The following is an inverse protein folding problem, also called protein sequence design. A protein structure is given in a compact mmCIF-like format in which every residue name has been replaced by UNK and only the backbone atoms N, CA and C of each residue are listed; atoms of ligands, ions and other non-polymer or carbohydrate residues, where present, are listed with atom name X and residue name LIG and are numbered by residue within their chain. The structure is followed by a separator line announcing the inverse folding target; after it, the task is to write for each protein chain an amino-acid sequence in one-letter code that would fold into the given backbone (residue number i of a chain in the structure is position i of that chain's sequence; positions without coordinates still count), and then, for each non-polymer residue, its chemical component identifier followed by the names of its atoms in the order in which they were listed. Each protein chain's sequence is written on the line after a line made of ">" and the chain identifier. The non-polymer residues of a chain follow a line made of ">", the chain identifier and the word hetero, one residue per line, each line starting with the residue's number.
data_IF_467078256326
#
_entry.id   IF_467078256326
#
_cell.length_a   1.000
_cell.length_b   1.000
_cell.length_c   1.000
_cell.angle_alpha   90.00
_cell.angle_beta   90.00
_cell.angle_gamma   90.00
#
_symmetry.space_group_name_H-M   'P 1'
#
loop_
_entity.id
_entity.type
_entity.pdbx_description
1 polymer ?
#
# COMPACT_ATOMS: atom_id res chain seq x y z
N UNK A 1 43.61 -19.01 51.93
CA UNK A 1 43.50 -19.18 50.52
C UNK A 1 42.06 -18.14 50.47
N UNK A 2 41.56 -17.16 50.56
CA UNK A 2 40.38 -16.65 50.24
C UNK A 2 39.51 -17.00 49.03
N UNK A 3 38.91 -17.24 48.44
CA UNK A 3 38.64 -17.73 47.32
C UNK A 3 37.37 -15.95 47.38
N UNK A 4 37.37 -15.40 46.43
CA UNK A 4 36.98 -13.97 46.53
C UNK A 4 35.46 -14.35 45.61
N UNK A 5 34.42 -13.87 46.72
CA UNK A 5 33.27 -13.74 46.20
C UNK A 5 32.60 -13.17 44.85
N UNK A 6 33.36 -12.66 43.96
CA UNK A 6 33.20 -11.72 43.33
C UNK A 6 33.29 -12.74 41.58
N UNK A 7 34.17 -13.67 42.06
CA UNK A 7 34.08 -14.67 40.92
C UNK A 7 33.03 -16.09 40.40
N UNK A 8 31.94 -15.90 41.43
CA UNK A 8 30.75 -16.63 41.52
C UNK A 8 29.42 -16.41 41.03
N UNK A 9 29.97 -14.71 40.55
CA UNK A 9 28.61 -13.98 40.18
C UNK A 9 28.77 -13.89 38.50
N UNK A 10 30.25 -13.68 38.29
CA UNK A 10 30.32 -13.69 36.88
C UNK A 10 29.79 -14.85 36.06
N UNK A 11 30.41 -16.64 36.16
CA UNK A 11 29.97 -17.58 35.88
C UNK A 11 28.49 -17.87 36.15
N UNK A 12 27.73 -17.44 36.99
CA UNK A 12 26.20 -17.09 37.03
C UNK A 12 25.73 -16.72 35.91
N UNK A 13 26.11 -15.64 35.92
CA UNK A 13 25.58 -14.35 34.64
C UNK A 13 25.82 -14.73 33.31
N UNK A 14 27.02 -15.65 32.75
CA UNK A 14 27.23 -16.58 31.62
C UNK A 14 26.77 -17.80 31.43
N UNK A 15 26.02 -18.60 32.53
CA UNK A 15 25.82 -19.72 32.33
C UNK A 15 24.06 -19.18 32.19
N UNK A 16 23.27 -18.16 33.14
CA UNK A 16 21.97 -18.08 32.79
C UNK A 16 21.91 -17.31 31.42
N UNK A 17 22.59 -16.60 30.83
CA UNK A 17 22.70 -16.10 29.20
C UNK A 17 22.85 -17.25 28.62
N UNK A 18 23.62 -18.51 28.72
CA UNK A 18 23.75 -19.37 27.59
C UNK A 18 22.23 -20.74 27.72
N UNK A 19 21.86 -20.16 28.88
CA UNK A 19 20.52 -21.28 29.05
C UNK A 19 18.95 -20.39 28.41
N UNK A 20 19.22 -19.08 28.12
CA UNK A 20 18.06 -18.47 28.04
C UNK A 20 18.29 -17.78 26.75
N UNK A 21 18.50 -18.31 25.81
CA UNK A 21 19.01 -18.07 24.37
C UNK A 21 16.94 -18.00 23.65
N UNK A 22 16.72 -16.91 23.53
CA UNK A 22 15.48 -16.73 23.03
C UNK A 22 15.33 -17.30 21.74
N UNK A 23 13.95 -17.83 21.80
CA UNK A 23 13.86 -19.04 20.87
C UNK A 23 13.01 -18.78 19.52
N UNK A 24 12.64 -17.23 19.81
CA UNK A 24 11.91 -16.62 18.71
C UNK A 24 12.08 -15.12 18.69
N UNK A 25 12.06 -14.52 17.60
CA UNK A 25 12.17 -12.81 17.37
C UNK A 25 10.65 -12.35 17.57
N UNK A 26 10.81 -10.97 18.44
CA UNK A 26 9.67 -10.39 18.02
C UNK A 26 9.76 -9.35 16.79
N UNK A 27 8.91 -8.95 16.07
CA UNK A 27 8.80 -8.45 14.36
C UNK A 27 8.05 -7.96 14.45
N UNK A 28 8.29 -6.33 13.88
CA UNK A 28 7.23 -5.32 13.88
C UNK A 28 6.81 -5.31 12.25
N UNK A 29 6.36 -5.14 11.53
CA UNK A 29 5.69 -5.33 10.14
C UNK A 29 5.27 -3.65 9.44
N UNK A 30 5.36 -3.63 8.10
CA UNK A 30 4.17 -2.85 7.27
C UNK A 30 4.29 -3.67 6.09
N UNK A 31 3.02 -3.67 5.85
CA UNK A 31 2.89 -4.60 4.83
C UNK A 31 1.57 -3.19 3.75
N UNK A 32 2.12 -3.32 2.47
CA UNK A 32 1.24 -2.91 1.53
C UNK A 32 0.98 -3.38 0.56
N UNK A 33 0.10 -3.71 0.08
CA UNK A 33 -0.34 -4.40 -1.21
C UNK A 33 -0.13 -3.71 -2.73
N UNK A 34 -0.54 -4.01 -3.74
CA UNK A 34 -0.04 -3.58 -5.21
C UNK A 34 -1.89 -2.52 -5.21
N UNK A 35 -1.27 -1.49 -5.34
CA UNK A 35 -2.77 -0.46 -5.93
C UNK A 35 -3.49 -0.57 -6.95
N UNK A 36 -4.44 -0.48 -6.95
CA UNK A 36 -5.39 -0.95 -8.07
C UNK A 36 -5.14 0.29 -9.27
N UNK A 37 -5.80 -0.01 -10.79
CA UNK A 37 -4.81 0.56 -11.87
C UNK A 37 -6.62 1.84 -12.05
N UNK A 38 -6.10 2.75 -12.93
CA UNK A 38 -7.30 3.46 -13.11
C UNK A 38 -8.21 3.03 -14.18
N UNK A 39 -9.56 3.56 -14.44
CA UNK A 39 -10.70 3.21 -15.19
C UNK A 39 -10.19 3.76 -16.72
N UNK A 40 -10.57 3.24 -17.24
CA UNK A 40 -10.86 3.85 -18.92
C UNK A 40 -11.90 4.89 -19.39
N UNK A 41 -11.20 5.41 -19.92
CA UNK A 41 -12.09 6.66 -20.64
C UNK A 41 -13.20 6.61 -21.95
N UNK A 42 -14.28 6.92 -22.05
CA UNK A 42 -15.31 6.99 -23.11
C UNK A 42 -15.25 8.10 -23.78
N UNK A 43 -14.62 8.04 -25.61
CA UNK A 43 -14.39 9.26 -26.16
C UNK A 43 -15.62 9.02 -27.17
N UNK A 44 -16.65 8.70 -27.41
CA UNK A 44 -17.73 8.89 -28.45
C UNK A 44 -18.85 10.03 -27.96
N UNK A 45 -18.35 10.95 -28.02
CA UNK A 45 -19.18 11.99 -28.10
C UNK A 45 -19.35 12.88 -27.10
N UNK A 46 -19.31 11.43 -25.97
CA UNK A 46 -19.48 11.79 -24.45
C UNK A 46 -18.13 11.85 -23.66
N UNK A 47 -17.81 13.36 -23.12
CA UNK A 47 -16.45 13.42 -22.61
C UNK A 47 -16.60 12.92 -21.24
N UNK A 48 -16.25 11.37 -21.52
CA UNK A 48 -16.37 10.97 -19.72
C UNK A 48 -15.10 10.63 -18.88
N UNK A 49 -14.90 10.77 -17.55
CA UNK A 49 -13.61 10.60 -16.58
C UNK A 49 -14.04 9.28 -16.74
N UNK A 50 -12.59 8.03 -16.75
CA UNK A 50 -12.70 6.95 -15.96
C UNK A 50 -12.12 7.67 -14.52
N UNK A 51 -12.51 6.71 -13.48
CA UNK A 51 -12.20 6.49 -11.82
C UNK A 51 -10.79 6.46 -12.10
N UNK A 52 -10.51 6.78 -10.27
CA UNK A 52 -9.00 6.79 -10.11
C UNK A 52 -9.05 5.34 -9.39
N UNK A 53 -7.94 4.48 -9.54
CA UNK A 53 -7.63 3.26 -8.53
C UNK A 53 -7.53 3.87 -6.75
N UNK A 54 -7.77 2.41 -6.32
CA UNK A 54 -7.76 2.48 -5.34
C UNK A 54 -6.16 2.51 -4.54
N UNK A 55 -5.82 2.83 -3.77
CA UNK A 55 -4.56 2.50 -2.96
C UNK A 55 -4.64 0.84 -2.64
N UNK A 56 -3.60 0.02 -2.50
CA UNK A 56 -3.37 -1.20 -2.00
C UNK A 56 -3.71 -1.29 -0.01
N UNK A 57 -4.37 -2.04 0.75
CA UNK A 57 -4.59 -2.09 1.90
C UNK A 57 -3.24 -1.94 2.63
N UNK A 58 -3.33 -0.96 4.07
CA UNK A 58 -2.44 -0.87 4.72
C UNK A 58 -2.38 -1.33 5.77
N UNK A 59 -1.27 -2.19 6.53
CA UNK A 59 -1.51 -3.24 7.86
C UNK A 59 -0.03 -3.05 8.34
N UNK A 60 0.19 -2.58 9.08
CA UNK A 60 1.15 -2.63 10.16
C UNK A 60 0.97 -2.43 11.77
N UNK A 61 2.24 -3.36 12.32
CA UNK A 61 2.01 -3.63 13.98
C UNK A 61 3.09 -2.60 14.53
N UNK A 62 3.90 -1.24 13.61
CA UNK A 62 4.47 -0.02 14.30
C UNK A 62 3.73 0.22 15.52
N UNK A 63 4.28 0.28 16.90
CA UNK A 63 3.70 0.95 17.83
C UNK A 63 3.48 2.52 17.72
N UNK A 64 2.25 2.68 18.11
CA UNK A 64 2.26 4.16 18.13
C UNK A 64 1.36 4.51 16.48
N UNK A 65 1.66 3.61 15.28
CA UNK A 65 1.18 4.25 14.53
C UNK A 65 -0.38 3.76 14.24
N UNK A 66 -0.78 4.19 12.70
CA UNK A 66 -2.19 3.16 12.56
C UNK A 66 -2.15 2.60 11.17
N UNK A 67 -2.63 1.90 11.29
CA UNK A 67 -3.31 0.84 9.93
C UNK A 67 -4.58 1.97 9.02
N UNK A 68 -4.15 1.24 7.45
CA UNK A 68 -4.88 2.48 6.68
C UNK A 68 -6.82 2.14 6.78
N UNK A 69 -7.26 3.45 6.67
CA UNK A 69 -8.92 3.34 6.99
C UNK A 69 -8.93 3.59 8.64
N UNK A 70 -7.93 4.24 9.17
CA UNK A 70 -7.85 4.85 10.84
C UNK A 70 -7.86 3.48 11.95
N UNK A 71 -7.66 2.61 11.78
CA UNK A 71 -7.54 1.53 12.35
C UNK A 71 -6.16 1.76 13.35
N UNK A 72 -6.31 1.07 14.56
CA UNK A 72 -5.69 0.73 15.14
C UNK A 72 -4.07 -0.04 15.09
N UNK A 73 -2.64 -0.03 15.42
CA UNK A 73 -1.65 -0.68 14.84
C UNK A 73 -1.97 -1.80 15.35
N UNK A 74 -1.56 -3.23 14.53
CA UNK A 74 -2.12 -4.95 14.81
C UNK A 74 -0.83 -5.16 15.74
N UNK A 75 -1.00 -6.69 16.67
CA UNK A 75 0.03 -7.20 17.17
C UNK A 75 1.67 -7.50 16.42
N UNK A 76 2.49 -7.18 17.32
CA UNK A 76 3.77 -7.80 16.53
C UNK A 76 3.75 -9.19 16.04
N UNK A 77 4.54 -9.65 15.67
CA UNK A 77 4.62 -11.05 15.04
C UNK A 77 5.40 -11.94 16.10
N UNK A 78 5.52 -12.75 16.79
CA UNK A 78 6.64 -13.92 17.18
C UNK A 78 6.81 -15.03 16.07
N UNK A 79 8.35 -15.01 15.93
CA UNK A 79 8.31 -16.06 15.20
C UNK A 79 9.61 -16.45 15.65
N UNK A 80 9.75 -17.64 15.44
CA UNK A 80 10.87 -18.81 15.37
C UNK A 80 11.57 -18.91 14.80
N UNK A 81 12.71 -19.84 14.81
CA UNK A 81 13.97 -20.05 13.50
C UNK A 81 12.90 -20.67 12.38
N UNK A 82 12.75 -20.77 10.86
CA UNK A 82 11.65 -20.67 9.84
C UNK A 82 12.48 -19.84 8.92
N UNK A 83 11.92 -20.53 7.85
CA UNK A 83 11.19 -19.30 6.65
C UNK A 83 10.06 -19.60 6.70
N UNK A 84 9.90 -17.48 6.17
CA UNK A 84 8.56 -17.04 5.73
C UNK A 84 8.86 -16.57 5.02
N UNK A 85 7.70 -16.86 3.98
CA UNK A 85 7.15 -16.37 2.44
C UNK A 85 6.92 -14.93 2.50
N UNK A 86 7.54 -14.41 1.73
CA UNK A 86 7.29 -12.50 1.65
C UNK A 86 6.39 -12.56 -0.02
N UNK A 87 5.39 -12.11 0.24
CA UNK A 87 5.00 -11.80 -1.13
C UNK A 87 4.56 -10.31 -1.68
N UNK A 88 4.72 -9.76 -2.49
CA UNK A 88 4.88 -8.29 -2.91
C UNK A 88 3.77 -8.31 -4.06
N UNK A 89 3.18 -7.61 -3.76
CA UNK A 89 1.55 -7.35 -4.49
C UNK A 89 1.91 -6.58 -5.76
N UNK A 90 1.94 -6.87 -7.11
CA UNK A 90 1.67 -6.28 -7.91
C UNK A 90 0.72 -4.79 -8.37
N UNK A 91 0.80 -3.83 -8.79
CA UNK A 91 -0.16 -2.75 -8.93
C UNK A 91 -1.33 -3.27 -10.47
N UNK A 92 -2.53 -2.96 -10.59
CA UNK A 92 -3.68 -3.60 -11.25
C UNK A 92 -3.09 -2.79 -12.22
N UNK A 93 -3.05 -3.55 -13.72
CA UNK A 93 -3.41 -2.71 -14.99
C UNK A 93 -4.14 -1.65 -14.91
N UNK A 94 -3.73 -0.67 -15.62
CA UNK A 94 -4.79 0.58 -16.42
C UNK A 94 -6.23 -0.06 -17.46
N UNK A 95 -7.25 0.44 -17.22
CA UNK A 95 -8.45 0.01 -17.46
C UNK A 95 -8.69 0.56 -19.62
N UNK A 96 -9.32 -0.40 -20.36
CA UNK A 96 -8.68 0.17 -21.59
C UNK A 96 -10.17 0.93 -21.72
N UNK A 97 -10.59 1.49 -23.16
CA UNK A 97 -11.69 2.21 -23.39
C UNK A 97 -12.65 1.39 -23.15
N UNK A 98 -13.44 2.42 -22.18
CA UNK A 98 -14.60 2.00 -21.58
C UNK A 98 -14.73 0.62 -20.40
N UNK A 99 -13.38 0.18 -20.12
CA UNK A 99 -13.01 -0.69 -19.27
C UNK A 99 -12.95 -0.10 -17.92
N UNK A 100 -13.06 -0.91 -16.91
CA UNK A 100 -12.85 -0.65 -15.48
C UNK A 100 -11.01 -1.27 -15.60
N UNK A 101 -10.32 -0.43 -14.67
CA UNK A 101 -9.24 -1.12 -14.29
C UNK A 101 -8.99 -2.33 -14.15
N UNK A 102 -7.98 -2.90 -13.52
CA UNK A 102 -7.61 -4.52 -12.51
C UNK A 102 -7.56 -3.95 -11.34
N UNK A 103 -7.51 -4.87 -10.08
CA UNK A 103 -7.35 -5.06 -8.65
C UNK A 103 -5.69 -4.96 -9.08
N UNK A 104 -5.57 -4.52 -7.92
CA UNK A 104 -4.15 -4.73 -7.26
C UNK A 104 -4.08 -5.70 -7.05
N UNK A 105 -2.42 -6.85 -7.00
CA UNK A 105 -2.58 -8.11 -6.34
C UNK A 105 -2.52 -7.79 -4.68
N UNK A 106 -2.67 -8.68 -4.00
CA UNK A 106 -2.09 -8.93 -2.52
C UNK A 106 -0.66 -8.82 -1.88
N UNK A 107 -0.51 -7.86 -0.95
CA UNK A 107 0.88 -8.67 -0.06
C UNK A 107 0.73 -9.53 0.80
N UNK A 108 1.75 -10.50 0.98
CA UNK A 108 1.39 -11.05 2.27
C UNK A 108 2.92 -11.36 3.39
N UNK A 109 3.05 -11.19 4.46
CA UNK A 109 4.01 -11.30 5.48
C UNK A 109 3.69 -12.56 6.23
N UNK A 110 3.72 -14.26 6.62
CA UNK A 110 3.71 -15.10 7.38
C UNK A 110 1.88 -14.81 7.56
N UNK A 111 1.14 -14.89 8.57
CA UNK A 111 -0.45 -14.67 8.37
C UNK A 111 -0.85 -13.34 7.92
N UNK A 112 -0.01 -12.54 7.68
CA UNK A 112 -0.42 -11.33 7.65
C UNK A 112 -0.66 -10.66 6.19
N UNK A 113 -2.31 -10.48 5.71
CA UNK A 113 -2.76 -10.31 4.46
C UNK A 113 -2.68 -9.27 4.18
N UNK A 114 -2.10 -7.87 3.26
CA UNK A 114 -3.16 -6.98 2.90
C UNK A 114 -3.46 -7.08 1.70
N UNK A 115 -5.08 -6.43 1.72
CA UNK A 115 -5.71 -6.75 0.09
C UNK A 115 -5.46 -5.90 -0.90
N UNK A 116 -4.61 -6.57 -2.04
CA UNK A 116 -5.17 -5.49 -3.35
C UNK A 116 -6.35 -4.21 -3.27
N UNK A 117 -5.25 -2.98 -4.06
CA UNK A 117 -6.08 -1.97 -4.05
C UNK A 117 -7.44 -1.95 -5.36
N UNK A 118 -8.61 -1.51 -4.79
CA UNK A 118 -9.87 -1.80 -6.22
C UNK A 118 -9.24 -0.72 -7.38
N UNK A 119 -10.28 -1.41 -8.22
CA UNK A 119 -9.79 -0.39 -9.82
C UNK A 119 -10.92 0.42 -9.67
N UNK A 120 -9.98 1.58 -10.75
CA UNK A 120 -11.25 2.89 -11.00
C UNK A 120 -12.17 2.27 -11.83
N UNK A 121 -13.67 3.19 -11.87
CA UNK A 121 -14.70 2.70 -12.91
C UNK A 121 -14.20 2.92 -14.12
N UNK A 122 -14.32 2.35 -15.61
CA UNK A 122 -14.40 2.74 -16.45
C UNK A 122 -15.60 3.61 -16.70
N UNK A 123 -15.41 4.42 -18.29
CA UNK A 123 -16.11 5.43 -18.42
C UNK A 123 -17.06 5.61 -19.06
N UNK A 124 -18.05 4.21 -18.58
CA UNK A 124 -19.33 4.54 -19.05
C UNK A 124 -20.27 4.01 -17.90
N UNK A 125 -20.50 5.18 -16.84
CA UNK A 125 -21.16 5.09 -15.87
C UNK A 125 -20.46 3.55 -15.36
N UNK A 126 -19.28 3.05 -15.25
CA UNK A 126 -19.11 2.08 -14.52
C UNK A 126 -18.39 2.36 -13.23
N UNK A 127 -18.69 1.59 -12.28
CA UNK A 127 -18.39 1.60 -10.62
C UNK A 127 -16.52 1.31 -10.37
N UNK A 128 -16.38 1.82 -9.33
CA UNK A 128 -15.34 1.76 -8.43
C UNK A 128 -15.65 0.22 -8.01
N UNK A 129 -14.13 -0.46 -8.53
CA UNK A 129 -13.71 -1.65 -7.55
C UNK A 129 -13.63 -1.97 -6.09
N UNK A 130 -13.92 -3.07 -5.28
CA UNK A 130 -13.36 -2.88 -3.91
C UNK A 130 -11.80 -3.58 -4.08
N UNK A 131 -11.30 -3.17 -2.74
CA UNK A 131 -10.08 -3.62 -2.76
C UNK A 131 -10.06 -2.75 -1.12
N UNK A 132 -8.53 -2.83 -1.17
CA UNK A 132 -7.86 -2.13 0.66
C UNK A 132 -8.31 -0.67 0.68
N UNK A 133 -8.51 -0.19 -0.42
CA UNK A 133 -8.43 1.04 -0.43
C UNK A 133 -9.27 0.75 -1.93
N UNK A 134 -10.59 1.16 -1.99
CA UNK A 134 -11.50 1.24 -3.21
C UNK A 134 -11.44 2.23 -3.82
N UNK A 135 -11.32 1.52 -5.45
CA UNK A 135 -11.60 2.31 -6.80
C UNK A 135 -12.72 3.63 -7.04
N UNK A 136 -12.47 4.70 -7.23
CA UNK A 136 -13.60 5.62 -7.53
C UNK A 136 -14.42 5.40 -8.99
N UNK A 137 -15.49 5.98 -8.81
CA UNK A 137 -16.09 5.30 -10.23
C UNK A 137 -16.22 5.95 -11.17
N UNK A 138 -16.66 5.78 -12.10
CA UNK A 138 -16.64 6.91 -13.27
C UNK A 138 -17.45 7.64 -13.69
N UNK A 139 -17.16 9.08 -14.25
CA UNK A 139 -17.93 10.25 -14.17
C UNK A 139 -19.85 9.57 -14.57
N UNK A 140 -20.89 10.53 -14.40
CA UNK A 140 -21.91 11.06 -14.49
C UNK A 140 -22.76 9.53 -13.37
N UNK A 141 -22.41 8.58 -12.91
CA UNK A 141 -22.64 8.21 -11.74
C UNK A 141 -22.27 6.60 -11.77
N UNK A 142 -21.23 6.45 -11.71
CA UNK A 142 -20.63 5.17 -11.18
C UNK A 142 -20.25 5.53 -9.99
N UNK A 143 -20.77 4.65 -9.16
CA UNK A 143 -21.03 4.47 -7.69
C UNK A 143 -19.10 3.88 -7.56
N UNK A 144 -18.78 4.32 -6.00
CA UNK A 144 -17.70 3.69 -5.43
C UNK A 144 -17.76 2.75 -5.17
N UNK A 145 -15.98 1.86 -5.34
CA UNK A 145 -16.41 0.38 -4.37
C UNK A 145 -16.30 0.48 -3.49
N UNK A 146 -16.22 -0.83 -2.38
CA UNK A 146 -15.78 -0.59 -1.25
C UNK A 146 -14.78 -1.08 -0.89
N UNK A 147 -14.12 -0.53 0.72
CA UNK A 147 -12.94 -1.11 0.80
C UNK A 147 -13.14 -2.28 2.09
N UNK A 148 -12.18 -2.85 2.31
CA UNK A 148 -11.72 -3.93 2.65
C UNK A 148 -12.30 -3.34 4.57
N UNK A 149 -13.36 -3.81 5.52
CA UNK A 149 -13.42 -3.85 6.64
C UNK A 149 -13.04 -4.39 7.67
N UNK A 150 -12.93 -5.89 7.61
CA UNK A 150 -11.78 -6.56 8.21
C UNK A 150 -10.70 -7.54 8.07
N UNK A 151 -9.49 -7.29 8.81
CA UNK A 151 -9.39 -5.91 9.09
C UNK A 151 -9.20 -4.70 8.60
N UNK A 152 -9.72 -3.16 8.81
CA UNK A 152 -9.61 -2.36 8.13
C UNK A 152 -8.14 -1.55 7.59
N UNK A 153 -8.52 -1.06 6.07
CA UNK A 153 -7.43 -1.61 5.41
C UNK A 153 -6.95 -0.27 4.88
N UNK A 154 -8.04 0.84 4.56
CA UNK A 154 -8.31 1.97 3.34
C UNK A 154 -9.72 2.56 3.66
N UNK A 155 -9.83 3.55 2.76
CA UNK A 155 -10.82 4.24 2.49
C UNK A 155 -11.25 4.05 1.52
N UNK A 156 -12.99 4.74 1.50
CA UNK A 156 -13.27 4.50 -0.07
C UNK A 156 -13.00 5.42 -0.94
N UNK A 157 -13.22 5.23 -2.01
CA UNK A 157 -13.13 6.18 -3.08
C UNK A 157 -14.53 6.73 -3.01
N UNK A 158 -14.38 7.50 -4.25
CA UNK A 158 -15.86 8.57 -4.29
C UNK A 158 -16.80 7.82 -5.67
N UNK A 159 -17.76 8.35 -5.43
CA UNK A 159 -18.52 8.36 -7.10
C UNK A 159 -18.25 8.80 -8.09
N UNK A 160 -18.16 8.97 -9.39
CA UNK A 160 -17.79 10.16 -10.66
C UNK A 160 -18.92 11.13 -10.01
N UNK A 161 -18.35 12.48 -10.83
CA UNK A 161 -19.07 13.53 -10.45
C UNK A 161 -19.57 14.02 -11.99
N UNK A 162 -20.86 14.89 -12.41
CA UNK A 162 -21.10 15.47 -13.48
C UNK A 162 -20.89 14.74 -14.63
N UNK A 163 -20.87 15.37 -15.91
CA UNK A 163 -20.41 14.44 -17.63
C UNK A 163 -19.00 13.73 -17.13
N UNK A 164 -18.19 14.62 -17.02
CA UNK A 164 -17.02 14.28 -17.73
C UNK A 164 -15.75 14.19 -16.00
N UNK A 165 -16.11 14.08 -15.47
CA UNK A 165 -15.13 13.79 -14.04
C UNK A 165 -15.59 12.42 -13.40
N UNK A 166 -14.63 11.87 -13.26
CA UNK A 166 -14.44 10.38 -12.68
C UNK A 166 -13.82 10.58 -11.12
N UNK A 167 -14.56 9.79 -10.22
CA UNK A 167 -14.29 9.97 -8.64
C UNK A 167 -12.56 9.48 -8.69
N UNK A 168 -12.21 10.36 -7.60
CA UNK A 168 -10.83 9.83 -7.10
C UNK A 168 -10.99 8.22 -6.00
N UNK A 169 -9.80 7.76 -6.20
CA UNK A 169 -9.45 6.46 -5.42
C UNK A 169 -9.44 6.43 -4.03
N UNK A 170 -9.89 5.42 -3.14
CA UNK A 170 -9.54 5.71 -1.81
C UNK A 170 -8.05 5.82 -1.47
N UNK A 171 -7.66 6.83 -0.32
CA UNK A 171 -6.20 6.04 -0.10
C UNK A 171 -6.21 5.11 0.98
N UNK A 172 -4.69 5.14 1.49
CA UNK A 172 -4.79 4.06 3.37
C UNK A 172 -5.08 5.42 4.23
N UNK A 173 -4.82 6.57 4.21
CA UNK A 173 -4.62 7.51 4.95
C UNK A 173 -6.15 8.72 4.97
N UNK A 174 -6.58 8.74 4.09
CA UNK A 174 -8.08 9.21 4.06
C UNK A 174 -8.63 8.93 2.82
N UNK A 175 -10.08 9.13 2.83
CA UNK A 175 -11.10 9.04 2.01
C UNK A 175 -10.77 10.88 0.67
N UNK A 176 -11.16 10.31 -0.15
CA UNK A 176 -11.24 11.72 -0.98
C UNK A 176 -12.05 12.34 -0.99
N UNK A 177 -12.28 13.51 -1.14
CA UNK A 177 -13.09 14.21 -1.10
C UNK A 177 -13.29 15.21 -2.40
N UNK A 178 -12.80 14.88 -3.57
CA UNK A 178 -13.24 15.19 -4.75
C UNK A 178 -12.85 14.30 -6.12
N UNK A 179 -12.28 15.08 -6.98
CA UNK A 179 -11.91 13.48 -7.97
C UNK A 179 -10.22 13.59 -8.11
N UNK A 180 -9.66 14.87 -6.77
CA UNK A 180 -8.45 13.73 -6.46
C UNK A 180 -8.66 12.48 -5.79
N UNK A 181 -7.04 11.90 -5.44
CA UNK A 181 -7.43 10.45 -4.75
C UNK A 181 -7.36 11.52 -3.79
N UNK A 182 -7.74 9.92 -2.37
CA UNK A 182 -7.12 10.27 -0.96
C UNK A 182 -5.41 10.07 -0.37
N UNK A 183 -5.52 10.48 0.21
CA UNK A 183 -3.92 10.66 0.51
C UNK A 183 -3.57 9.47 1.38
N UNK A 184 -2.59 9.14 1.41
CA UNK A 184 -1.01 7.79 1.83
C UNK A 184 -1.58 8.27 3.53
N UNK A 185 -1.02 7.36 4.20
CA UNK A 185 -0.34 7.20 5.55
C UNK A 185 1.45 7.21 5.79
N UNK A 186 1.59 7.94 6.90
CA UNK A 186 2.84 7.86 7.20
C UNK A 186 3.31 6.88 8.18
N UNK A 187 4.33 6.16 8.11
CA UNK A 187 4.75 5.14 8.85
C UNK A 187 6.53 5.47 8.64
N UNK A 188 6.90 5.37 10.27
CA UNK A 188 8.17 5.74 10.48
C UNK A 188 9.14 4.34 10.62
N UNK A 189 8.82 3.31 9.98
CA UNK A 189 9.53 1.61 10.16
C UNK A 189 10.57 1.73 9.62
N UNK A 190 11.30 2.81 8.73
CA UNK A 190 12.36 2.86 8.39
C UNK A 190 13.57 3.43 8.96
N UNK A 191 12.81 4.17 9.99
CA UNK A 191 13.57 5.05 10.95
C UNK A 191 13.13 6.74 10.31
N UNK A 192 12.83 6.95 9.27
CA UNK A 192 12.15 8.13 9.07
C UNK A 192 10.54 7.49 8.53
N UNK A 193 10.23 9.03 9.13
CA UNK A 193 8.64 8.79 8.43
C UNK A 193 8.36 9.05 6.40
N UNK A 194 7.89 8.28 6.42
CA UNK A 194 7.85 7.84 4.71
C UNK A 194 6.33 7.52 4.62
N UNK A 195 5.36 8.35 3.75
CA UNK A 195 4.10 8.09 3.07
C UNK A 195 3.92 7.31 2.23
N UNK A 196 2.86 6.39 2.50
CA UNK A 196 2.56 5.82 0.98
C UNK A 196 0.92 5.35 0.87
N UNK A 197 1.10 4.74 0.05
CA UNK A 197 -0.86 4.29 0.00
C UNK A 197 -1.36 5.34 -0.53
N UNK A 198 -1.08 5.80 -0.88
CA UNK A 198 -2.05 7.35 -1.80
C UNK A 198 -2.88 6.83 -2.95
N UNK A 199 -4.49 7.13 -3.07
CA UNK A 199 -5.66 6.76 -4.27
C UNK A 199 -5.08 7.56 -5.42
N UNK A 200 -5.43 7.28 -6.67
CA UNK A 200 -5.66 7.52 -8.31
C UNK A 200 -6.47 8.84 -8.29
N UNK A 201 -6.06 9.80 -8.67
CA UNK A 201 -7.20 10.65 -8.99
C UNK A 201 -7.54 10.16 -10.37
N UNK A 202 -9.19 10.59 -10.50
CA UNK A 202 -10.13 10.24 -11.70
C UNK A 202 -9.81 11.52 -12.53
N UNK A 203 -9.63 10.97 -14.03
CA UNK A 203 -10.25 11.26 -14.93
C UNK A 203 -10.62 13.00 -15.27
N UNK A 204 -10.69 13.67 -15.16
CA UNK A 204 -11.16 15.36 -15.17
C UNK A 204 -10.30 16.33 -16.78
N UNK A 205 -11.55 17.22 -16.97
CA UNK A 205 -11.18 18.08 -17.74
C UNK A 205 -10.13 18.89 -17.19
N UNK A 206 -10.13 18.98 -16.10
CA UNK A 206 -8.48 20.26 -15.78
C UNK A 206 -7.44 19.06 -14.80
N UNK A 207 -7.80 17.85 -15.02
CA UNK A 207 -7.09 17.01 -14.32
C UNK A 207 -7.45 16.70 -13.10
N UNK A 208 -7.20 15.87 -12.21
CA UNK A 208 -7.01 15.65 -11.09
C UNK A 208 -5.68 14.89 -10.28
N UNK A 209 -5.39 15.41 -9.66
CA UNK A 209 -4.33 15.06 -8.70
C UNK A 209 -4.15 13.29 -8.01
N UNK A 210 -3.15 12.42 -7.57
CA UNK A 210 -3.33 11.76 -7.16
C UNK A 210 -3.00 12.18 -5.86
N UNK A 211 -3.16 11.36 -4.62
CA UNK A 211 -3.30 11.45 -3.13
C UNK A 211 -1.77 10.94 -3.01
N UNK A 212 -1.28 12.01 -2.20
CA UNK A 212 0.02 11.89 -1.35
C UNK A 212 0.46 10.49 -1.24
N UNK A 213 1.70 10.22 -1.06
CA UNK A 213 2.09 8.59 -0.96
C UNK A 213 2.21 8.04 -2.00
N UNK A 214 2.15 8.30 -3.67
CA UNK A 214 2.47 7.28 -4.63
C UNK A 214 1.08 7.69 -5.22
N UNK A 215 -0.42 8.02 -5.47
CA UNK A 215 -1.17 8.36 -6.17
C UNK A 215 -0.71 8.79 -7.50
N UNK A 216 -1.24 7.94 -8.51
CA UNK A 216 -0.90 8.96 -10.01
C UNK A 216 -2.06 9.57 -10.29
N UNK A 217 -1.54 10.85 -10.53
CA UNK A 217 -2.75 11.87 -11.46
C UNK A 217 -3.47 11.19 -12.61
N UNK A 218 -4.78 11.30 -12.37
CA UNK A 218 -5.70 11.45 -13.44
C UNK A 218 -5.54 12.45 -14.47
N UNK A 219 -5.96 11.73 -15.64
CA UNK A 219 -6.06 12.30 -17.29
C UNK A 219 -6.90 13.53 -17.01
N UNK A 220 -5.93 14.75 -17.98
CA UNK A 220 -6.73 16.32 -18.19
C UNK A 220 -6.57 15.92 -19.98
N UNK A 221 -8.05 16.47 -20.31
CA UNK A 221 -8.64 17.00 -21.63
C UNK A 221 -7.79 17.98 -21.35
N UNK A 222 -7.95 19.31 -20.84
CA UNK A 222 -7.41 20.97 -20.69
C UNK A 222 -6.30 20.64 -21.57
N UNK A 223 -5.14 20.27 -20.50
CA UNK A 223 -4.23 20.08 -20.50
C UNK A 223 -3.46 18.66 -21.33
N UNK A 224 -4.49 18.23 -22.14
CA UNK A 224 -3.90 17.41 -23.45
C UNK A 224 -2.70 16.12 -22.53
N UNK A 225 -3.07 15.94 -21.09
CA UNK A 225 -2.44 14.93 -20.41
C UNK A 225 -3.18 13.42 -20.41
N UNK A 226 -1.84 12.45 -20.21
CA UNK A 226 -2.50 10.96 -19.76
C UNK A 226 -2.41 11.28 -18.23
N UNK A 227 -2.89 10.13 -17.92
CA UNK A 227 -2.70 9.92 -16.65
C UNK A 227 -1.48 9.17 -15.76
N UNK A 228 -0.84 9.31 -14.53
CA UNK A 228 0.22 8.78 -14.22
C UNK A 228 -0.19 7.85 -13.47
N UNK A 229 1.13 6.56 -13.41
CA UNK A 229 0.71 5.39 -12.97
C UNK A 229 0.95 5.82 -11.42
N UNK A 230 0.49 5.07 -10.43
CA UNK A 230 0.83 5.12 -9.01
C UNK A 230 2.69 4.65 -9.00
N UNK A 231 2.79 4.93 -7.38
CA UNK A 231 4.29 5.00 -7.29
C UNK A 231 4.83 3.69 -7.01
N UNK A 232 6.35 3.14 -7.48
CA UNK A 232 6.55 1.89 -7.68
C UNK A 232 6.90 1.68 -5.43
N UNK A 233 6.59 0.60 -5.05
CA UNK A 233 6.75 0.31 -3.90
C UNK A 233 6.24 1.17 -3.07
N UNK A 234 5.11 1.67 -3.44
CA UNK A 234 4.00 2.78 -2.59
C UNK A 234 2.62 1.90 -1.91
N UNK A 235 2.09 1.13 -3.20
CA UNK A 235 1.21 0.65 -3.17
C UNK A 235 -0.21 1.67 -3.89
N UNK A 236 0.36 2.62 -4.63
CA UNK A 236 -0.60 3.88 -4.76
C UNK A 236 -1.64 3.14 -5.70
N UNK A 237 -2.60 3.84 -6.05
CA UNK A 237 -3.53 3.82 -7.19
C UNK A 237 -3.14 4.49 -8.52
N UNK A 238 -3.91 4.14 -9.58
CA UNK A 238 -2.70 4.18 -10.50
C UNK A 238 -4.49 5.92 -11.16
N UNK A 239 -3.67 6.75 -11.92
CA UNK A 239 -4.84 7.67 -12.08
C UNK A 239 -5.96 6.82 -13.67
N UNK A 240 -6.87 7.78 -13.56
CA UNK A 240 -8.20 7.49 -14.39
C UNK A 240 -8.05 8.46 -15.62
N UNK A 241 -8.54 7.66 -16.98
CA UNK A 241 -8.33 8.44 -18.33
C UNK A 241 -9.39 9.16 -18.38
N UNK A 242 -9.19 9.83 -19.50
CA UNK A 242 -10.12 10.98 -19.35
C UNK A 242 -10.57 11.18 -21.62
N UNK A 243 -11.50 11.52 -21.96
CA UNK A 243 -11.77 11.02 -23.48
C UNK A 243 -11.88 12.69 -23.81
N UNK A 244 -11.33 12.91 -25.09
CA UNK A 244 -12.02 13.94 -25.74
C UNK A 244 -12.37 13.51 -27.14
N UNK A 245 -13.29 14.22 -28.30
CA UNK A 245 -13.77 13.85 -29.41
C UNK A 245 -12.72 13.33 -30.71
N UNK A 246 -11.46 13.42 -30.71
CA UNK A 246 -10.55 12.78 -31.24
C UNK A 246 -9.33 12.46 -30.67
N UNK A 247 -9.11 12.47 -29.32
CA UNK A 247 -7.98 12.08 -28.42
C UNK A 247 -8.01 11.08 -27.33
N UNK A 248 -7.91 10.27 -26.92
CA UNK A 248 -7.60 9.32 -26.14
C UNK A 248 -6.86 9.62 -25.01
N UNK A 249 -7.27 10.39 -23.79
CA UNK A 249 -6.15 10.43 -22.69
C UNK A 249 -6.40 9.22 -21.81
N UNK A 250 -5.19 8.24 -21.95
CA UNK A 250 -5.17 6.76 -21.03
C UNK A 250 -5.39 6.64 -19.95
N UNK A 251 -5.71 5.91 -19.13
CA UNK A 251 -5.68 5.56 -17.64
C UNK A 251 -4.57 5.05 -17.66
N UNK A 252 -3.89 4.84 -16.30
CA UNK A 252 -2.77 4.50 -16.21
C UNK A 252 -2.63 2.75 -14.62
N UNK A 253 -1.90 2.27 -14.67
CA UNK A 253 -1.27 1.71 -14.07
C UNK A 253 -1.29 2.09 -12.37
N UNK A 254 -1.47 0.64 -11.30
CA UNK A 254 -1.28 1.44 -10.18
C UNK A 254 -0.07 0.71 -9.59
N UNK A 255 0.33 1.18 -8.57
CA UNK A 255 1.53 1.32 -8.00
C UNK A 255 2.11 -0.01 -7.75
N UNK A 256 3.26 -0.90 -7.53
CA UNK A 256 3.73 -2.25 -6.77
C UNK A 256 3.64 -1.38 -4.55
N UNK A 257 3.16 -2.88 -4.18
CA UNK A 257 3.44 -2.85 -2.80
C UNK A 257 4.42 -2.72 -2.27
N UNK A 258 4.69 -3.31 -1.01
CA UNK A 258 5.51 -3.29 -0.68
C UNK A 258 5.63 -3.74 1.00
N UNK A 259 6.74 -4.92 1.39
CA UNK A 259 7.12 -5.42 2.73
C UNK A 259 8.00 -5.08 3.30
N UNK A 260 7.77 -3.95 4.51
CA UNK A 260 8.78 -3.99 5.58
C UNK A 260 9.08 -4.96 6.54
N UNK A 261 10.18 -5.44 7.09
CA UNK A 261 10.27 -6.22 8.77
C UNK A 261 11.35 -5.16 9.32
N UNK A 262 10.95 -4.98 10.94
CA UNK A 262 11.96 -4.74 11.44
C UNK A 262 11.93 -5.21 13.10
N UNK A 263 13.05 -5.12 13.30
CA UNK A 263 13.40 -6.13 14.95
C UNK A 263 14.78 -5.57 15.63
N UNK A 264 14.76 -5.10 16.93
CA UNK A 264 15.97 -4.94 17.64
C UNK A 264 17.24 -5.47 17.20
N UNK A 265 18.29 -4.16 17.40
CA UNK A 265 19.37 -4.80 16.66
C UNK A 265 19.59 -6.47 17.21
N UNK A 266 19.72 -6.41 18.72
CA UNK A 266 19.94 -7.28 20.00
C UNK A 266 19.53 -8.58 18.90
N UNK A 267 18.41 -8.70 18.85
CA UNK A 267 18.21 -10.34 17.75
C UNK A 267 19.26 -10.49 16.42
N UNK A 268 19.62 -9.76 15.90
CA UNK A 268 20.53 -9.82 14.92
C UNK A 268 21.94 -10.62 15.45
N UNK A 269 21.84 -10.70 17.00
CA UNK A 269 23.36 -11.12 17.66
C UNK A 269 23.21 -12.52 17.60
N UNK A 270 21.68 -13.03 18.04
CA UNK A 270 21.50 -14.03 18.47
C UNK A 270 20.60 -15.19 17.16
N UNK A 271 20.26 -14.72 16.49
CA UNK A 271 19.50 -15.38 14.77
C UNK A 271 20.77 -15.00 13.75
N UNK A 272 20.63 -15.74 12.82
CA UNK A 272 21.18 -15.25 11.63
C UNK A 272 19.91 -14.79 10.52
N UNK A 273 19.15 -13.68 11.04
CA UNK A 273 18.15 -13.35 9.92
C UNK A 273 18.87 -12.86 8.61
N UNK A 274 17.94 -13.19 7.06
CA UNK A 274 18.26 -12.50 5.88
C UNK A 274 16.87 -12.47 5.58
N UNK A 275 17.22 -11.72 4.06
CA UNK A 275 16.23 -11.33 3.30
C UNK A 275 16.05 -10.32 2.92
N UNK A 276 15.58 -10.16 1.85
CA UNK A 276 15.17 -8.23 1.48
C UNK A 276 16.40 -7.59 1.57
N UNK A 277 16.17 -6.19 1.28
CA UNK A 277 17.62 -5.20 1.54
C UNK A 277 17.37 -4.87 2.74
N UNK A 278 18.55 -5.09 3.74
CA UNK A 278 18.89 -4.79 4.86
C UNK A 278 19.51 -3.00 5.11
N UNK A 279 18.93 -2.80 6.18
CA UNK A 279 19.46 -1.24 6.41
C UNK A 279 19.24 -1.38 8.12
N UNK A 280 19.68 -0.20 8.22
CA UNK A 280 19.77 -0.40 10.26
C UNK A 280 19.68 0.96 10.78
N UNK A 281 18.41 1.29 11.50
CA UNK A 281 18.05 3.02 11.80
C UNK A 281 17.50 2.30 13.56
N UNK A 282 17.65 4.11 14.26
CA UNK A 282 16.80 3.91 15.43
C UNK A 282 17.48 2.56 16.65
N UNK A 283 17.74 1.77 16.40
CA UNK A 283 18.65 0.50 16.88
C UNK A 283 17.79 -0.45 16.53
N UNK A 284 17.17 -0.45 15.07
CA UNK A 284 16.07 -1.81 14.76
C UNK A 284 17.21 -2.31 13.10
N UNK A 285 17.50 -3.49 13.44
CA UNK A 285 17.13 -4.19 11.99
C UNK A 285 16.33 -4.07 11.18
N UNK A 286 16.60 -3.95 9.76
CA UNK A 286 15.49 -3.16 9.02
C UNK A 286 15.30 -4.15 7.76
N UNK A 287 14.41 -5.23 7.38
CA UNK A 287 14.36 -5.80 6.30
C UNK A 287 13.46 -5.38 5.18
N UNK A 288 13.84 -4.67 3.86
CA UNK A 288 12.89 -4.65 3.04
C UNK A 288 12.49 -5.20 1.81
N UNK A 289 11.80 -5.53 1.47
CA UNK A 289 11.02 -6.31 0.45
C UNK A 289 10.50 -5.38 -0.59
N UNK A 290 10.63 -5.05 -1.98
CA UNK A 290 10.04 -4.67 -3.11
C UNK A 290 9.98 -6.04 -3.76
N UNK A 291 9.88 -7.06 -4.01
CA UNK A 291 10.04 -8.09 -4.78
C UNK A 291 9.21 -8.68 -3.95
N UNK A 292 8.94 -10.42 -4.21
CA UNK A 292 8.86 -11.26 -3.27
C UNK A 292 9.52 -12.18 -2.90
N UNK A 293 9.84 -12.47 -1.87
CA UNK A 293 11.06 -13.39 -1.34
C UNK A 293 10.66 -13.79 -0.01
N UNK A 294 11.39 -14.23 0.49
CA UNK A 294 11.36 -14.90 2.28
C UNK A 294 12.68 -14.18 3.04
N UNK A 295 11.87 -14.23 4.30
CA UNK A 295 12.54 -13.73 5.44
C UNK A 295 13.02 -15.47 6.15
N UNK A 296 14.36 -15.61 6.30
CA UNK A 296 15.28 -16.88 7.00
C UNK A 296 15.42 -16.18 8.26
N UNK A 297 15.28 -16.76 9.53
CA UNK A 297 15.40 -17.06 10.65
C UNK A 297 15.82 -18.40 11.02
N UNK A 298 17.61 -18.54 11.24
CA UNK A 298 18.23 -19.84 11.76
C UNK A 298 18.82 -19.28 13.17
#
# INVERSE_FOLDING_TARGET
>A
MTLRYGQRERVGEYTANWFNKPTSVEVEYLAIAGGGGGGGHNANGDYRGGGGGGAGGYRTSVSGATTGGGGSAESALTLGAGTYTVTVGGGGAAGGYQLQGSAGSNSVFSTITATGGGPGGGGNNGGGGNGGSSGGGASQSGGAGTRTASPVQGYNGISGRGSNTGGGGGGAGAAPTTASGGNGLANSITGTSVTRGGGGGGGADAGSSGGNGGGGNGASRNNLTNASAGGANTGGGGGGGNGANTSAYVAAAGGKGVVIVRYPNIFGTVFAITGGTITYADGYTIHTFNDTGSLVIA
#
